data_IF_888314080388
#
_entry.id   IF_888314080388
#
_cell.length_a   1.000
_cell.length_b   1.000
_cell.length_c   1.000
_cell.angle_alpha   90.00
_cell.angle_beta   90.00
_cell.angle_gamma   90.00
#
_symmetry.space_group_name_H-M   'P 1'
#
loop_
_entity.id
_entity.type
_entity.pdbx_description
1 polymer ?
#
# COMPACT_ATOMS: atom_id res chain seq x y z
N UNK A 1 -60.83 50.30 33.75
CA UNK A 1 -59.60 49.98 33.00
C UNK A 1 -59.43 48.18 33.12
N UNK A 2 -59.59 47.66 31.45
CA UNK A 2 -59.50 46.35 31.42
C UNK A 2 -58.28 46.17 30.39
N UNK A 3 -57.47 45.03 31.36
CA UNK A 3 -55.87 45.25 31.12
C UNK A 3 -55.80 43.95 30.13
N UNK A 4 -55.50 44.20 29.16
CA UNK A 4 -55.77 42.95 27.88
C UNK A 4 -54.40 42.26 27.91
N UNK A 5 -54.24 41.11 28.69
CA UNK A 5 -53.68 40.20 29.07
C UNK A 5 -53.15 39.64 27.32
N UNK A 6 -51.69 40.04 27.14
CA UNK A 6 -51.33 39.78 25.55
C UNK A 6 -50.39 38.44 25.72
N UNK A 7 -51.05 37.69 25.71
CA UNK A 7 -50.49 35.99 25.85
C UNK A 7 -50.17 35.22 24.83
N UNK A 8 -49.81 35.87 23.68
CA UNK A 8 -49.87 34.73 22.33
C UNK A 8 -48.59 34.77 21.18
N UNK A 9 -47.58 36.11 21.55
CA UNK A 9 -46.18 36.33 20.72
C UNK A 9 -45.29 35.42 21.31
N UNK A 10 -45.31 34.32 22.50
CA UNK A 10 -43.90 33.79 23.39
C UNK A 10 -44.25 32.34 22.78
N UNK A 11 -45.42 31.86 22.45
CA UNK A 11 -45.46 30.27 21.87
C UNK A 11 -45.33 30.03 20.56
N UNK A 12 -45.38 31.33 19.86
CA UNK A 12 -45.03 30.49 18.22
C UNK A 12 -43.60 31.42 18.29
N UNK A 13 -42.44 32.09 18.98
CA UNK A 13 -41.10 32.31 18.45
C UNK A 13 -40.36 31.14 19.52
N UNK A 14 -40.98 30.12 20.58
CA UNK A 14 -40.56 29.29 21.23
C UNK A 14 -40.89 28.32 19.96
N UNK A 15 -41.60 27.71 19.53
CA UNK A 15 -42.10 26.90 18.50
C UNK A 15 -41.10 27.27 17.54
N UNK A 16 -40.81 28.30 17.03
CA UNK A 16 -39.87 28.68 15.58
C UNK A 16 -38.56 28.14 16.19
N UNK A 17 -37.86 28.48 17.20
CA UNK A 17 -36.66 28.24 18.12
C UNK A 17 -36.82 26.84 18.57
N UNK A 18 -37.93 25.90 18.37
CA UNK A 18 -37.49 24.55 18.87
C UNK A 18 -37.19 23.61 17.19
N UNK A 19 -37.81 24.35 16.04
CA UNK A 19 -37.57 23.97 15.37
C UNK A 19 -36.36 23.89 14.73
N UNK A 20 -35.85 24.96 15.04
CA UNK A 20 -34.48 25.56 14.31
C UNK A 20 -33.51 25.35 15.16
N UNK A 21 -33.77 24.50 16.64
CA UNK A 21 -32.78 24.10 17.07
C UNK A 21 -32.52 22.35 16.58
N UNK A 22 -33.97 21.94 16.08
CA UNK A 22 -34.29 20.43 16.04
C UNK A 22 -33.11 20.31 14.46
N UNK A 23 -33.46 21.41 13.65
CA UNK A 23 -32.67 21.04 11.86
C UNK A 23 -31.71 21.89 12.10
N UNK A 24 -30.92 22.20 12.77
CA UNK A 24 -29.22 22.55 13.23
C UNK A 24 -29.05 21.43 13.62
N UNK A 25 -29.50 20.57 14.85
CA UNK A 25 -28.94 19.57 15.34
C UNK A 25 -28.83 18.47 14.33
N UNK A 26 -29.95 18.06 13.60
CA UNK A 26 -29.61 16.74 12.36
C UNK A 26 -28.69 17.36 11.40
N UNK A 27 -28.65 18.74 11.04
CA UNK A 27 -27.65 18.81 10.49
C UNK A 27 -26.26 18.91 10.56
N UNK A 28 -26.14 19.24 11.94
CA UNK A 28 -24.75 18.99 12.37
C UNK A 28 -24.18 17.82 12.69
N UNK A 29 -25.30 16.85 12.62
CA UNK A 29 -24.87 15.26 13.14
C UNK A 29 -24.34 15.01 11.51
N UNK A 30 -25.03 15.27 10.57
CA UNK A 30 -24.83 14.71 9.38
C UNK A 30 -23.56 15.24 8.68
N UNK A 31 -23.37 16.79 9.00
CA UNK A 31 -21.71 17.31 8.53
C UNK A 31 -20.86 16.87 9.36
N UNK A 32 -20.86 16.21 11.19
CA UNK A 32 -19.90 15.84 11.55
C UNK A 32 -19.87 14.07 10.77
N UNK A 33 -20.43 13.43 10.80
CA UNK A 33 -20.99 12.23 10.30
C UNK A 33 -19.91 11.85 8.89
N UNK A 34 -20.20 13.14 7.66
CA UNK A 34 -20.16 12.95 6.56
C UNK A 34 -18.26 13.39 6.53
N UNK A 35 -17.64 14.14 7.48
CA UNK A 35 -16.40 14.56 8.04
C UNK A 35 -15.86 13.50 8.10
N UNK A 36 -16.25 13.01 9.24
CA UNK A 36 -15.52 11.29 10.24
C UNK A 36 -15.35 10.61 8.82
N UNK A 37 -16.15 10.45 7.93
CA UNK A 37 -16.47 9.41 6.91
C UNK A 37 -14.78 9.84 5.79
N UNK A 38 -15.12 10.90 5.61
CA UNK A 38 -14.07 11.44 4.62
C UNK A 38 -12.48 11.63 5.11
N UNK A 39 -12.56 11.80 6.28
CA UNK A 39 -11.12 11.53 6.87
C UNK A 39 -10.94 10.28 6.97
N UNK A 40 -11.47 9.59 7.66
CA UNK A 40 -10.96 7.49 7.17
C UNK A 40 -11.00 7.74 5.59
N UNK A 41 -11.65 7.99 4.67
CA UNK A 41 -11.62 7.60 3.51
C UNK A 41 -9.82 8.11 3.02
N UNK A 42 -9.75 9.64 3.64
CA UNK A 42 -8.27 10.40 3.26
C UNK A 42 -7.63 9.59 3.67
N UNK A 43 -7.35 8.94 5.02
CA UNK A 43 -6.37 8.39 5.40
C UNK A 43 -6.33 6.82 4.30
N UNK A 44 -7.19 6.65 4.43
CA UNK A 44 -7.15 4.80 3.07
C UNK A 44 -6.64 5.05 2.29
N UNK A 45 -6.73 5.58 1.22
CA UNK A 45 -6.50 6.62 0.30
C UNK A 45 -4.91 7.24 -0.02
N UNK A 46 -4.72 7.39 1.52
CA UNK A 46 -2.98 7.98 2.02
C UNK A 46 -2.36 6.58 1.71
N UNK A 47 -2.96 5.59 2.27
CA UNK A 47 -2.07 4.62 2.87
C UNK A 47 -1.77 3.53 1.24
N UNK A 48 -3.14 3.60 0.75
CA UNK A 48 -2.91 3.45 -0.78
C UNK A 48 -1.88 3.92 -1.90
N UNK A 49 -1.50 5.30 -1.76
CA UNK A 49 -0.93 5.50 -2.32
C UNK A 49 0.75 5.35 -1.92
N UNK A 50 1.06 5.67 -0.69
CA UNK A 50 2.21 5.05 -0.24
C UNK A 50 2.30 3.37 -0.54
N UNK A 51 1.40 2.45 -0.89
CA UNK A 51 1.55 0.66 -1.36
C UNK A 51 2.05 1.03 -2.62
N UNK A 52 0.81 1.56 -3.32
CA UNK A 52 1.45 1.81 -4.65
C UNK A 52 2.68 2.58 -4.87
N UNK A 53 3.63 3.69 -4.54
CA UNK A 53 4.38 4.07 -4.31
C UNK A 53 5.68 3.35 -4.00
N UNK A 54 5.70 2.54 -3.05
CA UNK A 54 6.60 0.93 -2.65
C UNK A 54 6.71 0.30 -3.96
N UNK A 55 5.30 -0.19 -4.49
CA UNK A 55 5.24 -1.13 -5.33
C UNK A 55 5.84 -0.55 -6.50
N UNK A 56 5.72 0.77 -7.07
CA UNK A 56 6.03 1.62 -8.28
C UNK A 56 7.54 1.34 -8.24
N UNK A 57 7.90 2.17 -7.05
CA UNK A 57 9.95 1.85 -6.93
C UNK A 57 10.36 0.75 -6.59
N UNK A 58 9.71 -0.41 -6.63
CA UNK A 58 10.50 -1.97 -6.86
C UNK A 58 10.40 -2.32 -8.41
N UNK A 59 9.04 -1.90 -8.86
CA UNK A 59 9.07 -2.40 -10.10
C UNK A 59 9.66 -1.11 -11.52
N UNK A 60 10.10 -0.19 -10.35
CA UNK A 60 11.31 0.80 -11.42
C UNK A 60 12.85 -0.06 -11.39
N UNK A 61 12.96 -0.29 -10.73
CA UNK A 61 14.30 -1.70 -10.01
C UNK A 61 14.50 -2.78 -10.85
N UNK A 62 12.98 -3.63 -11.26
CA UNK A 62 12.98 -4.42 -11.91
C UNK A 62 13.04 -3.98 -13.09
N UNK A 63 12.58 -2.99 -13.69
CA UNK A 63 12.34 -2.22 -15.02
C UNK A 63 14.36 -1.82 -15.24
N UNK A 64 14.95 -1.23 -14.75
CA UNK A 64 16.07 -1.13 -14.97
C UNK A 64 17.15 -2.12 -15.04
N UNK A 65 16.76 -3.73 -14.57
CA UNK A 65 17.92 -5.04 -14.85
C UNK A 65 17.74 -4.95 -16.44
N UNK A 66 19.25 -5.48 -16.45
CA UNK A 66 18.94 -5.64 -18.27
C UNK A 66 19.38 -7.59 -18.25
N UNK A 67 19.17 -8.19 -17.27
CA UNK A 67 19.70 -9.60 -17.20
C UNK A 67 18.78 -9.89 -15.72
N UNK A 68 18.02 -11.41 -15.51
CA UNK A 68 17.45 -11.70 -14.19
C UNK A 68 18.51 -12.02 -13.47
N UNK A 69 19.63 -12.09 -13.39
CA UNK A 69 20.29 -12.37 -12.18
C UNK A 69 21.26 -10.57 -11.89
N UNK A 70 21.10 -9.95 -12.93
CA UNK A 70 21.38 -8.19 -12.50
C UNK A 70 20.16 -7.86 -11.95
N UNK A 71 18.86 -8.34 -11.98
CA UNK A 71 17.96 -7.52 -11.35
C UNK A 71 17.67 -7.69 -9.66
N UNK A 72 18.59 -9.02 -9.57
CA UNK A 72 18.43 -9.74 -8.19
C UNK A 72 19.23 -9.00 -7.18
N UNK A 73 20.65 -8.84 -8.29
CA UNK A 73 21.48 -8.01 -7.54
C UNK A 73 21.31 -6.37 -7.21
N UNK A 74 20.68 -5.85 -8.15
CA UNK A 74 20.05 -4.26 -8.00
C UNK A 74 19.14 -4.16 -6.59
N UNK A 75 18.32 -5.07 -6.67
CA UNK A 75 17.26 -4.75 -5.82
C UNK A 75 17.91 -5.13 -4.47
N UNK A 76 19.00 -6.15 -4.30
CA UNK A 76 19.45 -5.84 -2.68
C UNK A 76 20.52 -4.82 -2.81
N UNK A 77 20.99 -4.63 -3.67
CA UNK A 77 21.91 -3.01 -3.80
C UNK A 77 20.93 -2.17 -3.06
N UNK A 78 19.43 -1.87 -3.76
CA UNK A 78 18.60 -0.78 -3.00
C UNK A 78 18.25 -1.60 -1.59
N UNK A 79 18.06 -2.46 -0.90
CA UNK A 79 17.26 -3.46 -0.07
C UNK A 79 17.90 -4.51 0.04
N UNK A 80 19.30 -3.47 1.01
CA UNK A 80 20.24 -4.78 1.53
C UNK A 80 19.89 -5.59 2.55
N UNK A 81 18.60 -5.31 3.69
CA UNK A 81 17.77 -6.25 4.64
C UNK A 81 17.06 -7.29 3.79
N UNK A 82 16.57 -7.21 2.55
CA UNK A 82 15.52 -8.01 1.69
C UNK A 82 15.77 -9.74 2.22
N UNK A 83 15.27 -10.32 2.38
CA UNK A 83 15.23 -11.62 2.03
C UNK A 83 14.88 -12.44 0.81
N UNK A 84 15.75 -13.58 0.42
CA UNK A 84 15.20 -14.05 -0.76
C UNK A 84 15.10 -15.57 -0.09
N UNK A 85 13.83 -15.71 -0.90
CA UNK A 85 12.86 -17.17 -0.37
C UNK A 85 13.19 -17.79 -1.59
N UNK A 86 14.03 -19.39 -1.64
CA UNK A 86 13.31 -20.86 -2.45
C UNK A 86 11.95 -20.90 -2.16
N UNK A 87 11.63 -21.50 -3.58
CA UNK A 87 9.87 -22.47 -3.51
C UNK A 87 10.24 -23.71 -2.40
N UNK A 88 10.72 -24.23 -2.20
CA UNK A 88 11.15 -25.18 -0.57
C UNK A 88 11.03 -23.88 0.04
N UNK A 89 10.90 -22.90 0.62
CA UNK A 89 10.82 -22.07 1.62
C UNK A 89 11.62 -21.89 2.89
N UNK A 90 13.26 -22.53 2.38
CA UNK A 90 14.65 -21.71 2.76
C UNK A 90 15.01 -21.01 2.25
N UNK A 91 15.46 -19.77 3.54
CA UNK A 91 16.08 -18.38 3.12
C UNK A 91 17.41 -18.56 2.11
N UNK A 92 17.50 -17.93 1.33
CA UNK A 92 18.56 -18.47 0.50
C UNK A 92 20.18 -17.33 0.98
N UNK A 93 20.77 -17.18 2.04
CA UNK A 93 22.12 -16.50 1.77
C UNK A 93 22.22 -16.60 0.85
N UNK A 94 22.55 -15.34 -0.26
CA UNK A 94 23.36 -15.69 -1.22
C UNK A 94 24.67 -15.99 -0.88
N UNK A 95 25.57 -16.82 -1.19
CA UNK A 95 26.61 -16.84 -1.22
C UNK A 95 27.25 -16.61 -2.47
N UNK A 96 28.20 -15.84 -3.10
CA UNK A 96 28.93 -15.29 -3.49
C UNK A 96 29.31 -16.87 -4.51
N UNK A 97 29.03 -17.56 -5.44
CA UNK A 97 29.35 -18.12 -6.13
C UNK A 97 28.52 -18.24 -7.66
N UNK A 98 29.14 -17.86 -8.79
CA UNK A 98 28.39 -17.28 -9.93
C UNK A 98 28.11 -18.38 -10.77
N UNK A 99 27.36 -19.78 -10.52
CA UNK A 99 27.54 -21.09 -11.08
C UNK A 99 26.26 -21.48 -10.71
N UNK A 100 25.07 -20.90 -10.04
CA UNK A 100 23.87 -21.87 -9.44
C UNK A 100 22.89 -21.87 -10.65
N UNK A 101 22.18 -23.31 -10.83
CA UNK A 101 21.66 -23.68 -12.00
C UNK A 101 20.25 -22.73 -11.79
N UNK A 102 19.78 -22.58 -13.12
CA UNK A 102 18.52 -21.20 -12.92
C UNK A 102 17.39 -22.22 -12.10
N UNK A 103 17.16 -23.09 -12.01
CA UNK A 103 16.49 -24.08 -10.69
C UNK A 103 16.51 -23.83 -9.57
N UNK A 104 17.90 -22.62 -9.16
CA UNK A 104 18.00 -22.50 -7.60
C UNK A 104 18.31 -21.19 -7.60
N UNK A 105 17.49 -20.37 -8.32
CA UNK A 105 17.52 -18.61 -8.09
C UNK A 105 16.13 -18.61 -7.38
N UNK A 106 16.24 -17.70 -6.37
CA UNK A 106 14.98 -16.93 -5.77
C UNK A 106 13.99 -16.73 -6.62
N UNK A 107 12.52 -17.26 -6.14
CA UNK A 107 11.87 -16.71 -6.94
C UNK A 107 10.94 -15.74 -6.14
N UNK A 108 11.15 -15.51 -4.76
CA UNK A 108 10.45 -14.51 -4.01
C UNK A 108 11.39 -13.47 -3.44
N UNK A 109 11.16 -12.17 -3.42
CA UNK A 109 11.90 -11.78 -2.25
C UNK A 109 11.20 -10.64 -1.91
N UNK A 110 11.32 -10.86 -0.19
CA UNK A 110 10.55 -10.19 0.58
C UNK A 110 11.44 -8.76 1.08
N UNK A 111 10.76 -7.54 1.03
CA UNK A 111 11.63 -6.40 1.28
C UNK A 111 10.60 -5.74 2.42
N UNK A 112 11.34 -5.28 3.56
CA UNK A 112 10.46 -4.94 4.74
C UNK A 112 10.19 -3.23 5.24
N UNK A 113 9.22 -3.06 5.62
CA UNK A 113 9.31 -1.63 5.75
C UNK A 113 8.71 -1.17 6.77
N UNK A 114 9.23 -0.53 8.02
CA UNK A 114 8.77 0.34 9.39
C UNK A 114 7.10 0.84 9.13
N UNK A 115 6.37 1.60 10.00
CA UNK A 115 5.49 2.27 10.05
C UNK A 115 5.37 3.17 9.41
N UNK A 116 6.26 4.28 8.81
CA UNK A 116 6.81 5.01 8.49
C UNK A 116 7.19 5.05 6.63
N UNK A 117 6.70 3.78 6.45
CA UNK A 117 7.45 3.15 5.02
C UNK A 117 8.57 3.41 4.78
N UNK A 118 9.74 3.05 5.77
CA UNK A 118 11.10 3.35 5.11
C UNK A 118 11.68 2.00 5.50
N UNK A 119 12.80 1.36 4.10
CA UNK A 119 13.48 0.12 4.15
C UNK A 119 14.11 0.10 5.71
N UNK A 120 13.48 -0.98 6.43
CA UNK A 120 13.70 -1.77 7.63
C UNK A 120 14.44 -3.17 7.79
N UNK A 121 14.81 -3.96 8.33
CA UNK A 121 15.31 -5.08 9.20
C UNK A 121 13.60 -5.72 9.18
N UNK A 122 13.54 -7.08 9.56
CA UNK A 122 12.63 -8.20 9.85
C UNK A 122 11.78 -7.32 11.12
N UNK A 123 13.16 -7.39 11.92
CA UNK A 123 12.54 -7.28 13.82
C UNK A 123 11.66 -5.77 13.61
N UNK A 124 11.61 -4.97 12.91
CA UNK A 124 11.02 -3.48 12.89
C UNK A 124 9.89 -3.64 11.68
N UNK A 125 9.91 -4.40 10.96
CA UNK A 125 8.99 -4.46 9.83
C UNK A 125 6.87 -4.26 10.72
N UNK A 126 6.69 -2.90 9.86
CA UNK A 126 5.11 -2.99 10.04
C UNK A 126 4.69 -3.73 8.29
N UNK A 127 5.32 -3.50 7.73
CA UNK A 127 4.73 -4.16 6.24
C UNK A 127 6.18 -5.28 5.53
N UNK A 128 5.73 -5.88 4.86
CA UNK A 128 6.34 -6.49 4.19
C UNK A 128 5.86 -6.21 2.42
N UNK A 129 6.86 -6.22 1.70
CA UNK A 129 6.53 -6.30 0.06
C UNK A 129 7.17 -7.44 -0.43
N UNK A 130 6.04 -8.66 -1.07
CA UNK A 130 6.60 -9.69 -1.55
C UNK A 130 6.60 -9.71 -2.95
N UNK A 131 7.80 -9.79 -3.48
CA UNK A 131 7.91 -9.79 -4.95
C UNK A 131 8.05 -11.46 -5.48
N UNK A 132 6.83 -11.76 -6.16
CA UNK A 132 7.60 -13.27 -7.08
C UNK A 132 7.74 -12.16 -8.21
N UNK A 133 8.83 -13.36 -8.39
CA UNK A 133 9.34 -12.74 -10.19
C UNK A 133 9.23 -14.66 -11.01
N UNK A 134 8.66 -14.18 -12.16
CA UNK A 134 8.47 -15.47 -13.13
C UNK A 134 9.33 -15.20 -14.07
N UNK A 135 9.63 -15.86 -15.14
CA UNK A 135 10.23 -15.97 -16.78
C UNK A 135 9.75 -16.96 -17.18
N UNK A 136 9.11 -16.57 -18.64
CA UNK A 136 8.35 -17.24 -19.21
C UNK A 136 8.35 -16.53 -20.67
N UNK A 137 9.08 -17.76 -21.60
CA UNK A 137 9.22 -17.19 -23.14
C UNK A 137 9.69 -15.89 -23.16
N UNK A 138 10.83 -15.24 -22.74
CA UNK A 138 11.77 -14.50 -22.79
C UNK A 138 10.80 -12.68 -21.99
N UNK A 139 9.74 -13.32 -21.48
CA UNK A 139 9.37 -12.22 -20.44
C UNK A 139 9.51 -12.66 -19.03
N UNK A 140 9.69 -11.33 -18.61
CA UNK A 140 9.78 -11.36 -16.73
C UNK A 140 8.62 -10.95 -16.36
N UNK A 141 7.90 -11.54 -15.64
CA UNK A 141 6.79 -11.03 -15.14
C UNK A 141 6.97 -11.09 -13.37
N UNK A 142 6.89 -10.09 -12.98
CA UNK A 142 6.60 -9.62 -11.69
C UNK A 142 5.49 -9.30 -11.26
N UNK A 143 5.53 -10.35 -9.81
CA UNK A 143 3.76 -9.75 -8.77
C UNK A 143 4.32 -9.40 -7.48
N UNK A 144 4.10 -7.76 -7.87
CA UNK A 144 4.85 -7.52 -6.16
C UNK A 144 3.05 -6.90 -5.39
N UNK A 145 3.13 -7.62 -4.18
CA UNK A 145 2.55 -8.18 -3.05
C UNK A 145 2.66 -7.05 -2.09
N UNK A 146 1.70 -6.21 -1.28
CA UNK A 146 2.11 -5.72 0.03
C UNK A 146 1.35 -5.88 1.16
N UNK A 147 1.47 -6.75 2.02
CA UNK A 147 1.16 -7.54 3.55
C UNK A 147 1.36 -6.62 4.64
N UNK A 148 0.43 -6.36 5.47
CA UNK A 148 0.89 -5.90 6.61
C UNK A 148 1.36 -6.89 8.00
N UNK A 149 2.37 -6.78 8.54
CA UNK A 149 3.11 -7.74 9.86
C UNK A 149 1.98 -8.35 10.68
N UNK A 150 1.88 -9.89 10.75
CA UNK A 150 0.96 -10.47 10.86
C UNK A 150 -0.02 -11.07 10.29
N UNK A 151 0.01 -10.56 8.67
CA UNK A 151 -1.51 -11.20 8.23
C UNK A 151 -0.99 -11.75 6.65
N UNK A 152 -1.09 -12.40 6.80
CA UNK A 152 -1.76 -13.38 4.96
C UNK A 152 -1.94 -12.61 4.02
N UNK A 153 -2.26 -11.91 3.37
CA UNK A 153 -3.38 -11.93 2.93
C UNK A 153 -2.69 -9.93 2.03
N UNK A 154 -2.31 -10.25 0.83
CA UNK A 154 -1.93 -8.70 0.12
C UNK A 154 -2.87 -7.85 0.25
N UNK A 155 -2.66 -6.41 0.70
CA UNK A 155 -3.67 -5.30 0.90
C UNK A 155 -3.75 -4.35 -0.52
N UNK A 156 -2.49 -4.85 -1.26
CA UNK A 156 -2.35 -4.22 -2.47
C UNK A 156 -1.45 -4.80 -3.22
N UNK A 157 -1.85 -5.27 -4.77
CA UNK A 157 -0.72 -5.99 -5.70
C UNK A 157 -0.78 -5.21 -6.54
N UNK A 158 0.42 -5.32 -7.49
CA UNK A 158 1.07 -4.57 -8.74
C UNK A 158 1.51 -6.09 -8.89
N UNK A 159 1.00 -6.23 -10.49
CA UNK A 159 1.53 -6.76 -11.63
C UNK A 159 2.81 -6.40 -12.55
N UNK A 160 4.04 -6.52 -12.88
CA UNK A 160 4.28 -5.88 -13.92
C UNK A 160 5.09 -6.85 -14.91
N UNK A 161 5.16 -6.26 -16.52
CA UNK A 161 5.64 -6.91 -17.30
C UNK A 161 6.68 -6.50 -17.91
N UNK A 162 7.92 -7.13 -17.99
CA UNK A 162 9.11 -6.93 -18.95
C UNK A 162 9.52 -7.67 -19.81
N UNK A 163 9.71 -7.04 -21.09
CA UNK A 163 10.28 -7.40 -21.98
C UNK A 163 11.93 -7.27 -22.15
N UNK A 164 12.48 -8.04 -22.02
CA UNK A 164 13.95 -7.64 -22.25
C UNK A 164 14.41 -7.49 -24.14
N UNK A 165 14.83 -6.31 -23.94
CA UNK A 165 15.48 -5.98 -25.66
C UNK A 165 16.20 -6.78 -26.51
N UNK A 166 15.81 -7.97 -27.13
CA UNK A 166 16.83 -8.40 -27.62
C UNK A 166 17.85 -7.81 -28.48
N UNK A 167 18.80 -7.26 -28.01
CA UNK A 167 19.69 -6.32 -29.62
C UNK A 167 20.42 -7.55 -30.53
N UNK A 168 19.46 -7.30 -31.50
CA UNK A 168 20.78 -8.01 -33.05
C UNK A 168 21.89 -7.59 -32.83
N UNK A 169 22.00 -8.11 -32.65
CA UNK A 169 23.97 -7.73 -33.57
C UNK A 169 23.71 -8.34 -34.87
N UNK A 170 23.69 -7.28 -35.40
CA UNK A 170 24.37 -7.33 -37.20
C UNK A 170 25.28 -7.49 -37.71
#
# INVERSE_FOLDING_TARGET
>A
MAQRHRASHGSLFLMELIFSILLFTIIATICISGFVKAHTLSRDASLQTHYATIAGNIAEVIRSGDNWDSTIDEILSYYPEASLISEDGSEETLLSDSTLALSALPRTIHIYFDKEFHPCGVKDAAYCAEVNLSYVDELLTADIGIRIGGNTAHVYELSIDHFFHRIIEE
#
